data_IF_375906613460
#
_entry.id   IF_375906613460
#
_cell.length_a   1.000
_cell.length_b   1.000
_cell.length_c   1.000
_cell.angle_alpha   90.00
_cell.angle_beta   90.00
_cell.angle_gamma   90.00
#
_symmetry.space_group_name_H-M   'P 1'
#
loop_
_entity.id
_entity.type
_entity.pdbx_description
1 polymer ?
#
# COMPACT_ATOMS: atom_id res chain seq x y z
N UNK A 1 -22.95 -3.15 12.32
CA UNK A 1 -21.43 -3.68 12.36
C UNK A 1 -20.73 -5.24 11.96
N UNK A 2 -20.12 -5.64 11.12
CA UNK A 2 -19.76 -7.14 11.45
C UNK A 2 -18.68 -7.16 12.97
N UNK A 3 -19.25 -8.43 13.39
CA UNK A 3 -18.48 -8.80 14.56
C UNK A 3 -16.78 -8.11 14.47
N UNK A 4 -16.06 -9.11 13.18
CA UNK A 4 -14.86 -9.32 12.45
C UNK A 4 -14.22 -7.68 12.29
N UNK A 5 -15.42 -7.04 11.92
CA UNK A 5 -14.68 -5.58 11.67
C UNK A 5 -14.43 -4.93 12.80
N UNK A 6 -15.11 -4.94 13.95
CA UNK A 6 -14.64 -3.93 14.71
C UNK A 6 -12.99 -4.66 15.80
N UNK A 7 -13.01 -6.50 15.48
CA UNK A 7 -11.74 -6.94 15.93
C UNK A 7 -10.82 -6.45 15.11
N UNK A 8 -10.91 -6.52 13.81
CA UNK A 8 -10.00 -5.81 12.86
C UNK A 8 -9.40 -4.57 13.35
N UNK A 9 -10.24 -3.78 13.94
CA UNK A 9 -10.23 -2.11 14.18
C UNK A 9 -9.55 -2.08 15.82
N UNK A 10 -9.76 -2.81 16.50
CA UNK A 10 -9.64 -2.81 17.75
C UNK A 10 -7.90 -3.32 18.02
N UNK A 11 -7.56 -4.70 16.86
CA UNK A 11 -6.32 -4.93 16.65
C UNK A 11 -5.23 -3.85 16.28
N UNK A 12 -5.56 -3.04 15.40
CA UNK A 12 -5.04 -2.30 14.73
C UNK A 12 -4.53 -1.02 15.14
N UNK A 13 -5.07 0.05 16.48
CA UNK A 13 -4.53 1.01 17.14
C UNK A 13 -3.78 0.61 17.85
N UNK A 14 -3.38 -0.89 18.89
CA UNK A 14 -2.00 -0.92 19.33
C UNK A 14 -0.80 -1.32 18.68
N UNK A 15 -1.24 -1.71 16.95
CA UNK A 15 0.27 -1.75 16.35
C UNK A 15 0.58 -0.87 15.88
N UNK A 16 -0.29 0.64 15.51
CA UNK A 16 0.28 1.88 14.76
C UNK A 16 0.70 2.22 15.72
N UNK A 17 0.04 2.28 17.22
CA UNK A 17 0.81 3.16 18.49
C UNK A 17 2.05 2.41 18.58
N UNK A 18 1.92 0.94 18.56
CA UNK A 18 3.41 0.41 18.68
C UNK A 18 4.40 0.50 17.41
N UNK A 19 4.18 1.48 16.56
CA UNK A 19 4.69 1.37 15.22
C UNK A 19 5.28 2.86 15.63
N UNK A 20 4.29 3.88 16.24
CA UNK A 20 4.94 5.47 16.64
C UNK A 20 5.64 5.59 17.63
N UNK A 21 5.62 4.51 18.46
CA UNK A 21 6.66 4.25 19.80
C UNK A 21 7.60 4.17 19.62
N UNK A 22 7.85 3.07 18.76
CA UNK A 22 9.18 2.16 18.64
C UNK A 22 10.27 3.57 17.65
N UNK A 23 9.47 4.22 16.45
CA UNK A 23 9.86 5.19 15.54
C UNK A 23 10.66 6.06 16.30
N UNK A 24 9.84 6.70 17.90
CA UNK A 24 10.19 7.65 18.71
C UNK A 24 11.60 7.35 19.24
N UNK A 25 11.06 5.95 19.88
CA UNK A 25 12.18 5.16 20.85
C UNK A 25 13.63 4.75 19.92
N UNK A 26 13.66 4.68 19.02
CA UNK A 26 14.87 4.49 18.20
C UNK A 26 15.21 5.66 17.73
N UNK A 27 14.91 6.95 17.59
CA UNK A 27 15.37 8.32 16.79
C UNK A 27 16.10 8.90 18.04
N UNK A 28 15.24 8.83 19.29
CA UNK A 28 15.80 9.23 20.31
C UNK A 28 16.92 8.08 21.29
N UNK A 29 16.76 7.01 20.71
CA UNK A 29 18.00 5.77 21.35
C UNK A 29 17.89 5.48 22.35
N UNK A 30 16.42 5.25 22.80
CA UNK A 30 15.52 5.26 24.15
C UNK A 30 15.52 3.69 24.28
N UNK A 31 15.65 3.20 23.03
CA UNK A 31 15.17 1.36 22.69
C UNK A 31 15.29 1.17 21.71
N UNK A 32 16.12 -0.01 21.24
CA UNK A 32 16.85 -0.43 20.05
C UNK A 32 15.53 -2.03 20.03
N UNK A 33 14.86 -1.81 19.21
CA UNK A 33 13.99 -3.16 19.41
C UNK A 33 14.73 -4.23 18.32
N UNK A 34 14.73 -5.72 18.71
CA UNK A 34 14.75 -6.50 18.03
C UNK A 34 14.36 -6.46 16.67
N UNK A 35 15.33 -6.68 15.22
CA UNK A 35 14.92 -7.10 14.11
C UNK A 35 13.89 -8.20 13.56
N UNK A 36 13.69 -9.29 14.62
CA UNK A 36 12.65 -10.46 14.68
C UNK A 36 10.99 -9.73 15.54
N UNK A 37 11.73 -8.98 16.43
CA UNK A 37 10.28 -8.04 17.04
C UNK A 37 9.21 -7.58 15.74
N UNK A 38 10.44 -6.88 15.24
CA UNK A 38 9.75 -5.97 14.08
C UNK A 38 8.89 -6.58 13.23
N UNK A 39 9.84 -7.79 12.59
CA UNK A 39 9.58 -8.53 11.90
C UNK A 39 7.97 -9.13 11.84
N UNK A 40 7.71 -9.66 13.38
CA UNK A 40 6.53 -10.02 13.51
C UNK A 40 5.34 -8.99 13.81
N UNK A 41 5.85 -7.76 14.13
CA UNK A 41 4.57 -6.57 14.04
C UNK A 41 4.24 -6.51 12.84
N UNK A 42 5.16 -6.35 11.55
CA UNK A 42 4.89 -6.16 10.61
C UNK A 42 3.92 -7.46 9.88
N UNK A 43 4.55 -8.19 10.31
CA UNK A 43 3.47 -9.66 9.19
C UNK A 43 2.23 -9.32 10.11
N UNK A 44 1.92 -9.16 11.46
CA UNK A 44 0.50 -8.89 11.88
C UNK A 44 -0.07 -7.81 11.43
N UNK A 45 0.68 -6.46 10.97
CA UNK A 45 -0.28 -5.43 10.25
C UNK A 45 -0.31 -5.75 9.00
N UNK A 46 0.70 -6.52 8.08
CA UNK A 46 0.42 -6.84 6.63
C UNK A 46 -0.63 -8.03 6.86
N UNK A 47 -0.72 -8.92 8.04
CA UNK A 47 -2.25 -9.54 7.72
C UNK A 47 -3.40 -9.10 8.18
N UNK A 48 -3.35 -7.87 8.68
CA UNK A 48 -4.93 -7.22 8.87
C UNK A 48 -4.86 -6.47 7.43
N UNK A 49 -4.12 -5.68 6.30
CA UNK A 49 -4.16 -5.38 5.70
C UNK A 49 -4.77 -6.38 4.30
N UNK A 50 -4.18 -7.04 4.45
CA UNK A 50 -4.60 -8.14 3.37
C UNK A 50 -6.27 -8.79 3.85
N UNK A 51 -6.49 -8.72 5.49
CA UNK A 51 -7.98 -8.60 5.66
C UNK A 51 -9.17 -7.68 5.40
N UNK A 52 -8.23 -6.58 5.48
CA UNK A 52 -8.96 -5.38 4.52
C UNK A 52 -9.10 -5.35 3.36
N UNK A 53 -8.18 -5.93 2.16
CA UNK A 53 -8.88 -5.81 1.35
C UNK A 53 -9.61 -7.44 1.02
N UNK A 54 -9.32 -8.57 1.45
CA UNK A 54 -10.02 -9.43 1.40
C UNK A 54 -11.84 -9.25 1.22
N UNK A 55 -11.69 -8.50 2.91
CA UNK A 55 -13.32 -7.86 3.03
C UNK A 55 -13.97 -6.72 1.99
N UNK A 56 -13.29 -6.61 0.99
CA UNK A 56 -13.71 -5.00 0.18
C UNK A 56 -13.88 -4.26 1.01
N UNK A 57 -13.38 -3.96 1.39
CA UNK A 57 -13.39 -2.56 2.95
C UNK A 57 -13.12 -1.19 1.80
N UNK A 58 -13.84 -0.13 1.65
CA UNK A 58 -14.19 0.79 0.74
C UNK A 58 -13.18 2.03 2.09
N UNK A 59 -12.82 2.36 3.02
CA UNK A 59 -12.27 3.00 4.41
C UNK A 59 -11.09 3.56 3.86
N UNK A 60 -10.70 4.29 3.24
CA UNK A 60 -9.42 4.72 2.41
C UNK A 60 -8.29 5.14 3.64
N UNK A 61 -8.50 5.69 4.93
CA UNK A 61 -7.64 6.14 5.94
C UNK A 61 -7.79 4.66 6.37
N UNK A 62 -8.13 4.12 6.81
CA UNK A 62 -7.94 2.69 7.54
C UNK A 62 -6.93 1.89 6.63
N UNK A 63 -7.11 1.91 4.97
CA UNK A 63 -5.86 1.42 4.23
C UNK A 63 -4.81 1.82 4.43
N UNK A 64 -4.72 3.41 4.65
CA UNK A 64 -3.75 4.35 4.37
C UNK A 64 -3.12 4.14 5.41
N UNK A 65 -3.68 4.13 6.67
CA UNK A 65 -3.10 3.71 8.18
C UNK A 65 -2.57 2.27 8.24
N UNK A 66 -3.33 1.02 7.58
CA UNK A 66 -2.40 -0.15 8.27
C UNK A 66 -1.48 0.06 7.11
N UNK A 67 -1.18 0.42 5.58
CA UNK A 67 -0.12 0.73 4.82
C UNK A 67 0.82 1.58 5.12
N UNK A 68 0.78 2.32 5.89
CA UNK A 68 1.94 3.60 6.69
C UNK A 68 2.26 2.50 7.61
N UNK A 69 1.52 1.61 8.54
CA UNK A 69 2.17 1.43 9.70
C UNK A 69 3.22 0.05 8.92
N UNK A 70 2.53 -0.84 8.07
CA UNK A 70 3.82 -1.77 7.46
C UNK A 70 4.94 -0.79 7.43
N UNK A 71 4.53 0.04 6.26
CA UNK A 71 6.33 0.67 6.23
C UNK A 71 6.82 0.78 7.03
N UNK A 72 6.49 1.92 7.82
CA UNK A 72 7.05 1.75 9.12
C UNK A 72 8.16 0.48 9.92
N UNK A 73 7.71 0.17 10.00
CA UNK A 73 8.45 -1.22 10.71
C UNK A 73 8.82 -1.74 9.51
N UNK A 74 9.08 -1.58 8.17
CA UNK A 74 10.19 -1.86 7.30
C UNK A 74 11.18 -0.96 7.28
N UNK A 75 11.06 0.29 6.81
CA UNK A 75 11.86 1.08 7.82
C UNK A 75 12.53 0.88 8.85
N UNK A 76 12.08 0.64 10.17
CA UNK A 76 12.43 0.65 11.32
C UNK A 76 13.34 -1.26 10.99
N UNK A 77 13.14 -1.48 10.03
CA UNK A 77 13.97 -3.29 10.21
C UNK A 77 15.31 -2.37 9.56
N UNK A 78 15.03 -2.20 8.38
CA UNK A 78 16.31 -1.52 7.89
C UNK A 78 17.44 -0.45 8.63
N UNK A 79 16.51 0.65 9.18
CA UNK A 79 17.44 1.48 10.11
C UNK A 79 18.25 0.56 11.12
N UNK A 80 17.51 -0.69 11.84
CA UNK A 80 18.15 -1.42 12.69
C UNK A 80 19.06 -2.24 12.39
N UNK A 81 19.29 -2.89 11.33
CA UNK A 81 20.03 -3.68 10.07
C UNK A 81 20.99 -2.59 9.76
N UNK A 82 21.14 -1.65 9.52
CA UNK A 82 22.73 -0.40 9.12
C UNK A 82 23.17 -0.22 10.63
N UNK A 83 22.17 0.00 11.52
CA UNK A 83 22.89 0.15 13.05
C UNK A 83 23.90 -0.84 13.57
N UNK A 84 23.38 -2.15 13.56
CA UNK A 84 24.18 -3.32 13.87
C UNK A 84 25.41 -3.62 13.16
N UNK A 85 25.24 -3.17 11.85
CA UNK A 85 26.53 -3.61 10.45
C UNK A 85 27.23 -2.22 10.98
N UNK A 86 26.86 -0.95 11.36
CA UNK A 86 27.58 -0.26 11.46
C UNK A 86 29.30 -0.38 12.65
N UNK A 87 30.34 0.05 11.80
CA UNK A 87 31.34 -0.07 12.57
C UNK A 87 32.46 1.02 12.92
N UNK A 88 32.03 1.98 11.68
CA UNK A 88 33.00 3.23 11.30
C UNK A 88 32.44 4.38 11.93
N UNK A 89 33.64 4.83 12.79
CA UNK A 89 32.91 6.02 13.86
C UNK A 89 33.54 7.25 13.30
N UNK A 90 34.21 7.51 12.25
CA UNK A 90 35.21 7.81 11.72
C UNK A 90 34.73 9.55 11.28
N UNK A 91 32.93 9.39 10.75
CA UNK A 91 33.09 10.26 9.96
C UNK A 91 30.66 10.60 10.85
N UNK A 92 30.47 9.18 11.10
CA UNK A 92 29.47 9.22 12.27
C UNK A 92 29.30 8.41 13.56
N UNK A 93 29.19 8.68 14.26
CA UNK A 93 28.73 7.75 15.49
C UNK A 93 27.58 6.82 14.80
N UNK A 94 27.32 5.49 15.54
CA UNK A 94 26.16 4.71 15.16
C UNK A 94 25.25 5.48 15.66
N UNK A 95 24.74 6.51 16.52
CA UNK A 95 23.59 6.87 16.54
C UNK A 95 23.51 7.84 15.37
N UNK A 96 24.34 8.57 15.20
CA UNK A 96 24.28 9.76 13.97
C UNK A 96 23.09 8.77 12.73
N UNK A 97 24.37 7.60 12.14
CA UNK A 97 23.88 7.04 11.04
C UNK A 97 22.94 6.21 10.99
N UNK A 98 21.91 6.03 12.71
CA UNK A 98 20.83 5.77 12.52
C UNK A 98 19.74 6.53 12.64
N UNK A 99 19.74 7.92 13.27
CA UNK A 99 18.85 9.46 12.76
C UNK A 99 19.05 9.28 11.18
N UNK A 100 20.33 9.14 11.03
CA UNK A 100 20.51 9.63 9.01
C UNK A 100 19.64 8.28 7.90
N UNK A 101 19.88 7.40 8.62
CA UNK A 101 19.29 6.45 7.63
C UNK A 101 17.34 6.00 8.30
N UNK A 102 16.90 6.36 9.39
CA UNK A 102 15.95 6.87 9.45
C UNK A 102 15.20 7.77 9.09
N UNK A 103 15.68 9.15 8.88
CA UNK A 103 14.77 10.15 8.40
C UNK A 103 14.96 10.01 6.86
N UNK A 104 15.91 9.51 6.20
CA UNK A 104 16.35 8.91 4.87
C UNK A 104 14.95 7.84 4.50
N UNK A 105 15.22 6.64 4.93
CA UNK A 105 14.28 6.14 4.75
C UNK A 105 12.13 6.06 5.29
N UNK A 106 12.67 7.06 6.04
CA UNK A 106 11.36 7.62 6.40
C UNK A 106 10.76 8.55 4.94
N UNK A 107 11.73 9.54 4.87
CA UNK A 107 11.17 10.15 3.78
C UNK A 107 10.78 9.33 2.18
N UNK A 108 11.76 8.33 2.07
CA UNK A 108 11.46 7.59 0.92
C UNK A 108 10.04 6.85 1.16
N UNK A 109 9.83 5.93 2.29
CA UNK A 109 8.81 5.84 2.64
C UNK A 109 7.01 6.45 2.69
N UNK A 110 7.27 7.49 2.93
CA UNK A 110 6.28 8.99 3.10
C UNK A 110 5.87 9.03 1.11
N UNK A 111 7.50 9.21 0.41
CA UNK A 111 6.92 9.21 -1.32
C UNK A 111 6.20 7.93 -1.76
N UNK A 112 6.85 7.09 -1.34
CA UNK A 112 6.22 5.57 -1.83
C UNK A 112 4.27 5.49 -0.89
N UNK A 113 4.46 5.92 -0.43
CA UNK A 113 3.04 6.10 0.17
C UNK A 113 2.01 7.08 -0.52
N UNK A 114 2.84 8.17 -1.08
CA UNK A 114 1.76 8.93 -1.94
C UNK A 114 1.43 8.60 -3.23
N UNK A 115 2.75 8.20 -4.19
CA UNK A 115 2.75 7.24 -5.51
C UNK A 115 1.70 6.11 -5.72
N UNK A 116 1.46 5.57 -4.61
CA UNK A 116 0.25 4.09 -4.50
C UNK A 116 -0.68 4.92 -4.12
N UNK A 117 -1.09 5.68 -3.32
CA UNK A 117 -2.24 6.08 -3.60
C UNK A 117 -2.96 7.04 -4.43
N UNK A 118 -1.73 7.85 -5.41
CA UNK A 118 -1.84 8.19 -6.68
C UNK A 118 -2.20 7.41 -7.46
N UNK A 119 -1.36 6.48 -7.65
CA UNK A 119 -1.84 5.15 -8.79
C UNK A 119 -2.99 4.81 -8.74
N UNK A 120 -4.08 4.51 -7.49
CA UNK A 120 -4.45 4.36 -7.08
C UNK A 120 -5.99 5.24 -7.82
N UNK A 121 -5.68 6.40 -7.07
CA UNK A 121 -6.48 7.18 -7.94
C UNK A 121 -6.67 7.84 -9.15
N UNK A 122 -5.58 7.68 -10.02
CA UNK A 122 -5.47 7.53 -11.61
C UNK A 122 -6.37 6.57 -11.85
N UNK A 123 -5.65 5.49 -11.72
CA UNK A 123 -6.65 3.75 -12.06
C UNK A 123 -8.21 3.46 -11.83
N UNK A 124 -8.61 4.41 -10.58
CA UNK A 124 -10.37 4.59 -10.30
C UNK A 124 -10.52 5.65 -11.27
N UNK A 125 -9.81 6.34 -11.71
CA UNK A 125 -10.53 7.50 -12.89
C UNK A 125 -9.88 7.11 -13.85
N UNK A 126 -9.41 6.57 -14.61
CA UNK A 126 -9.26 5.71 -16.16
C UNK A 126 -10.25 4.83 -16.06
N UNK A 127 -10.54 3.67 -15.11
CA UNK A 127 -11.69 2.77 -15.21
C UNK A 127 -12.53 3.14 -14.96
N UNK A 128 -13.20 4.46 -14.32
CA UNK A 128 -14.42 4.71 -14.61
C UNK A 128 -14.67 5.86 -15.62
N UNK A 129 -13.58 6.51 -16.44
CA UNK A 129 -13.77 7.17 -17.52
C UNK A 129 -13.76 6.08 -18.75
N UNK A 130 -13.53 4.68 -18.85
CA UNK A 130 -13.22 3.83 -19.54
C UNK A 130 -14.89 3.17 -19.35
N UNK A 131 -15.35 3.12 -18.28
CA UNK A 131 -17.14 2.49 -18.14
C UNK A 131 -18.29 3.74 -18.98
N UNK A 132 -17.72 5.37 -18.55
CA UNK A 132 -18.73 6.06 -19.26
C UNK A 132 -18.05 6.50 -20.32
N UNK A 133 -17.15 5.87 -20.83
CA UNK A 133 -16.37 6.75 -22.52
C UNK A 133 -17.50 5.48 -23.24
N UNK A 134 -19.18 6.46 -23.47
CA UNK A 134 -20.01 5.46 -24.93
C UNK A 134 -19.57 6.18 -25.76
N UNK A 135 -18.07 7.05 -26.03
CA UNK A 135 -17.94 8.03 -27.36
C UNK A 135 -16.99 6.65 -27.83
N UNK A 136 -16.59 5.65 -27.64
CA UNK A 136 -16.11 4.10 -28.29
C UNK A 136 -17.18 3.25 -28.93
N UNK A 137 -18.16 3.98 -29.94
CA UNK A 137 -19.31 3.68 -30.16
C UNK A 137 -18.31 4.06 -31.97
N UNK A 138 -17.62 2.58 -32.12
CA UNK A 138 -17.56 2.46 -33.37
C UNK A 138 -18.58 2.29 -34.31
N UNK A 139 -18.80 3.65 -35.33
CA UNK A 139 -19.85 3.79 -36.26
C UNK A 139 -20.39 2.52 -37.01
N UNK A 140 -21.62 2.19 -36.85
CA UNK A 140 -22.03 0.81 -38.07
C UNK A 140 -21.24 0.45 -39.20
N UNK A 141 -21.21 1.60 -39.88
CA UNK A 141 -20.11 1.77 -40.94
C UNK A 141 -19.35 0.84 -40.61
N UNK A 142 -18.23 1.69 -39.71
CA UNK A 142 -16.98 0.96 -39.16
C UNK A 142 -17.06 -0.52 -38.72
N UNK A 143 -17.97 -0.52 -37.97
CA UNK A 143 -17.90 -2.15 -37.66
C UNK A 143 -18.38 -3.24 -38.77
N UNK A 144 -18.85 -2.52 -39.86
CA UNK A 144 -19.09 -3.05 -40.98
C UNK A 144 -17.73 -3.64 -41.83
N UNK A 145 -17.26 -2.53 -41.90
CA UNK A 145 -15.58 -2.80 -42.24
C UNK A 145 -14.65 -3.47 -41.70
N UNK A 146 -14.87 -3.93 -40.38
CA UNK A 146 -14.33 -4.48 -39.58
C UNK A 146 -14.50 -5.83 -39.60
N UNK A 147 -15.99 -6.22 -39.71
CA UNK A 147 -16.58 -7.42 -39.73
C UNK A 147 -15.74 -8.44 -41.33
N UNK A 148 -16.06 -7.17 -42.18
CA UNK A 148 -15.20 -7.80 -44.10
C UNK A 148 -14.15 -7.75 -43.90
N UNK A 149 -13.26 -7.31 -42.74
CA UNK A 149 -11.76 -7.29 -43.15
C UNK A 149 -11.25 -8.91 -42.80
N UNK A 150 -10.59 -9.17 -43.41
CA UNK A 150 -9.41 -10.48 -43.24
C UNK A 150 -8.82 -9.99 -41.56
N UNK A 151 -8.56 -9.31 -41.14
CA UNK A 151 -7.89 -8.95 -40.35
C UNK A 151 -8.27 -9.55 -38.85
N UNK A 152 -7.67 -10.24 -37.95
CA UNK A 152 -8.19 -11.06 -36.62
C UNK A 152 -8.12 -9.36 -35.70
N UNK A 153 -9.13 -9.16 -35.48
CA UNK A 153 -10.03 -8.28 -34.15
C UNK A 153 -9.96 -8.11 -32.98
N UNK A 154 -9.57 -8.08 -32.19
CA UNK A 154 -9.68 -8.27 -30.31
C UNK A 154 -10.91 -6.95 -29.97
N UNK A 155 -11.65 -7.27 -29.93
CA UNK A 155 -12.54 -6.16 -29.54
C UNK A 155 -12.78 -6.55 -27.81
N UNK A 156 -11.92 -5.39 -26.92
CA UNK A 156 -11.48 -5.64 -25.62
C UNK A 156 -13.33 -4.64 -25.18
N UNK A 157 -13.70 -4.90 -24.78
CA UNK A 157 -14.82 -4.54 -24.06
C UNK A 157 -16.15 -5.26 -24.15
N UNK A 158 -16.39 -5.87 -24.12
CA UNK A 158 -17.83 -6.53 -23.73
C UNK A 158 -17.92 -6.85 -22.08
N UNK A 159 -18.82 -5.71 -21.65
CA UNK A 159 -19.09 -6.02 -20.10
C UNK A 159 -20.49 -7.14 -20.56
N UNK A 160 -20.22 -8.72 -20.51
CA UNK A 160 -21.52 -9.45 -20.18
C UNK A 160 -22.06 -9.14 -18.82
N UNK A 161 -22.92 -7.98 -19.00
CA UNK A 161 -23.78 -7.51 -17.83
C UNK A 161 -24.93 -8.48 -18.14
N UNK A 162 -24.51 -9.84 -16.91
CA UNK A 162 -25.71 -10.52 -17.01
C UNK A 162 -26.73 -10.44 -16.17
N UNK A 163 -27.74 -10.33 -17.05
CA UNK A 163 -29.09 -9.47 -16.85
C UNK A 163 -30.04 -10.76 -16.67
N UNK A 164 -29.50 -11.40 -15.25
CA UNK A 164 -30.58 -12.16 -14.86
C UNK A 164 -30.14 -12.27 -13.23
N UNK A 165 -30.98 -11.60 -12.45
CA UNK A 165 -31.06 -11.24 -11.49
C UNK A 165 -32.98 -10.91 -11.13
N UNK A 166 -34.11 -11.71 -11.29
CA UNK A 166 -35.76 -11.11 -11.57
C UNK A 166 -35.63 -11.97 -10.30
#
# INVERSE_FOLDING_TARGET
MKWNLRIQYILMIPLTLAALILLVSVYQNWFIPTKFTLFILMMMTAGLFTVHIGQKQHTKLKEMMLISTVVVYLVLIITIAIHDVWKWDLIFDKQGITRLSLIMFSVLAFYGIFVYFRAKASYKRVKGNQQHNTKWRVSEREKRRLNESDDIYLILGKIYENSKIQ
#
